data_IF_153703592172
#
_entry.id   IF_153703592172
#
_cell.length_a   1.000
_cell.length_b   1.000
_cell.length_c   1.000
_cell.angle_alpha   90.00
_cell.angle_beta   90.00
_cell.angle_gamma   90.00
#
_symmetry.space_group_name_H-M   'P 1'
#
loop_
_entity.id
_entity.type
_entity.pdbx_description
1 polymer ?
#
# COMPACT_ATOMS: atom_id res chain seq x y z
N UNK A 1 29.25 38.32 11.11
CA UNK A 1 29.92 37.04 11.15
C UNK A 1 28.84 36.02 11.03
N UNK A 2 28.48 35.21 9.84
CA UNK A 2 27.37 33.71 10.16
C UNK A 2 28.03 33.33 10.96
N UNK A 3 27.54 32.85 11.79
CA UNK A 3 27.58 31.69 12.81
C UNK A 3 26.78 30.82 12.35
N UNK A 4 27.56 29.72 11.58
CA UNK A 4 26.91 28.39 11.06
C UNK A 4 26.81 27.83 12.43
N UNK A 5 25.50 27.52 12.77
CA UNK A 5 25.41 26.21 13.47
C UNK A 5 24.61 25.17 13.34
N UNK A 6 25.13 23.74 13.77
CA UNK A 6 24.70 22.68 13.34
C UNK A 6 23.72 22.35 14.57
N UNK A 7 22.08 21.85 14.63
CA UNK A 7 21.15 21.67 15.30
C UNK A 7 20.78 20.00 15.13
N UNK A 8 20.91 19.11 16.22
CA UNK A 8 19.50 17.97 15.51
C UNK A 8 18.83 18.16 16.74
N UNK A 9 17.24 17.61 15.17
CA UNK A 9 16.55 17.46 16.19
C UNK A 9 15.41 16.05 15.86
N UNK A 10 14.24 15.55 16.40
CA UNK A 10 14.22 14.58 16.19
C UNK A 10 13.00 14.68 15.18
N UNK A 11 12.18 14.53 14.65
CA UNK A 11 11.45 14.35 13.43
C UNK A 11 10.61 13.50 14.00
N UNK A 12 8.57 14.21 14.28
CA UNK A 12 8.04 13.18 14.01
C UNK A 12 7.08 12.71 13.14
N UNK A 13 6.49 11.36 12.86
CA UNK A 13 5.56 11.41 11.91
C UNK A 13 6.78 10.77 10.88
N UNK A 14 7.72 10.38 10.68
CA UNK A 14 8.62 9.83 9.57
C UNK A 14 8.85 8.38 9.81
N UNK A 15 8.28 7.66 8.43
CA UNK A 15 7.84 6.41 8.68
C UNK A 15 8.66 5.80 7.01
N UNK A 16 9.29 7.12 6.31
CA UNK A 16 9.40 6.11 5.43
C UNK A 16 10.76 6.43 4.53
N UNK A 17 11.43 6.18 3.61
CA UNK A 17 12.90 7.02 3.07
C UNK A 17 12.69 8.09 1.98
N UNK A 18 11.22 8.12 1.87
CA UNK A 18 10.87 9.52 0.99
C UNK A 18 10.75 10.50 1.90
N UNK A 19 10.19 10.12 3.43
CA UNK A 19 10.40 11.24 4.14
C UNK A 19 11.94 11.57 4.59
N UNK A 20 12.48 11.22 4.28
CA UNK A 20 14.01 11.47 4.69
C UNK A 20 14.44 12.92 3.47
N UNK A 21 13.65 12.54 2.21
CA UNK A 21 14.14 13.39 1.48
C UNK A 21 13.00 14.67 1.12
N UNK A 22 11.50 14.39 1.88
CA UNK A 22 10.52 15.48 1.90
C UNK A 22 11.19 16.22 3.11
N UNK A 23 11.76 16.13 4.27
CA UNK A 23 12.43 16.59 5.24
C UNK A 23 13.73 17.76 4.49
N UNK A 24 14.38 16.97 3.88
CA UNK A 24 15.43 17.23 3.79
C UNK A 24 15.48 18.62 2.93
N UNK A 25 13.80 18.71 1.58
CA UNK A 25 14.20 19.05 0.61
C UNK A 25 13.14 20.64 1.79
N UNK A 26 12.06 20.33 1.96
CA UNK A 26 11.19 21.31 2.96
C UNK A 26 12.00 22.02 3.64
N UNK A 27 13.16 21.77 4.66
CA UNK A 27 13.89 22.46 5.86
C UNK A 27 14.99 23.30 4.72
N UNK A 28 15.58 23.02 3.66
CA UNK A 28 16.55 23.54 2.75
C UNK A 28 15.74 24.94 2.29
N UNK A 29 14.28 24.82 1.87
CA UNK A 29 13.53 26.10 1.26
C UNK A 29 13.98 26.69 2.31
N UNK A 30 14.28 27.22 3.85
CA UNK A 30 14.30 28.14 4.96
C UNK A 30 15.36 28.59 4.52
N UNK A 31 15.44 30.62 4.93
CA UNK A 31 16.15 31.16 4.36
C UNK A 31 17.85 31.09 5.42
N UNK A 32 17.43 30.51 6.37
CA UNK A 32 18.33 30.08 7.40
C UNK A 32 19.15 28.75 7.37
N UNK A 33 18.27 27.66 6.28
CA UNK A 33 19.18 26.65 6.56
C UNK A 33 20.39 26.59 5.15
N UNK A 34 21.31 26.26 5.20
CA UNK A 34 22.50 26.00 4.58
C UNK A 34 22.56 24.57 4.09
N UNK A 35 21.98 23.66 4.84
CA UNK A 35 22.04 22.12 5.12
C UNK A 35 20.90 21.65 5.65
N UNK A 36 20.60 20.19 5.31
CA UNK A 36 19.29 19.79 6.22
C UNK A 36 20.17 18.30 5.47
N UNK A 37 20.38 17.38 6.85
CA UNK A 37 20.21 15.94 6.48
C UNK A 37 20.04 15.04 7.69
N UNK A 38 18.67 14.19 7.06
CA UNK A 38 17.83 13.53 7.37
C UNK A 38 17.95 11.98 7.97
N UNK A 39 17.50 11.26 8.19
CA UNK A 39 18.35 10.12 9.30
C UNK A 39 16.43 9.65 9.55
N UNK A 40 16.15 8.69 8.71
CA UNK A 40 15.06 7.45 9.37
C UNK A 40 15.59 6.34 10.33
N UNK A 41 16.48 6.29 10.57
CA UNK A 41 17.21 4.93 11.19
C UNK A 41 16.84 6.16 12.98
N UNK A 42 17.55 7.19 12.85
CA UNK A 42 17.46 7.37 14.37
C UNK A 42 15.75 8.36 14.52
N UNK A 43 14.98 8.79 13.14
CA UNK A 43 14.05 9.52 13.69
C UNK A 43 14.32 10.97 13.51
N UNK A 44 15.51 11.59 13.10
CA UNK A 44 16.06 12.76 13.25
C UNK A 44 16.56 13.57 12.36
N UNK A 45 16.65 14.83 12.36
CA UNK A 45 17.07 15.73 10.99
C UNK A 45 18.50 16.69 11.72
N UNK A 46 19.17 16.34 11.35
CA UNK A 46 20.33 17.71 11.60
C UNK A 46 20.50 18.42 10.35
N UNK A 47 20.15 19.85 10.94
CA UNK A 47 20.30 21.35 10.50
C UNK A 47 21.19 21.96 10.69
N UNK A 48 21.93 22.23 9.66
CA UNK A 48 23.37 23.31 9.63
C UNK A 48 22.95 24.56 9.02
N UNK A 49 23.01 25.96 9.95
CA UNK A 49 22.21 26.99 9.00
C UNK A 49 22.95 28.34 10.47
N UNK A 50 22.32 29.26 10.04
CA UNK A 50 22.26 30.44 10.41
C UNK A 50 20.69 31.10 11.31
N UNK A 51 20.79 31.23 12.38
CA UNK A 51 19.64 31.23 13.15
C UNK A 51 19.89 32.47 14.07
N UNK A 52 20.56 33.17 14.05
CA UNK A 52 21.58 34.39 15.04
C UNK A 52 21.73 33.92 16.53
N UNK A 53 20.59 33.91 17.74
CA UNK A 53 20.69 33.76 18.92
C UNK A 53 19.39 33.19 19.29
N UNK A 54 18.68 32.41 18.03
CA UNK A 54 17.24 31.20 18.02
C UNK A 54 17.83 30.58 18.94
N UNK A 55 17.42 30.36 20.08
CA UNK A 55 17.08 28.90 21.06
C UNK A 55 16.68 27.68 20.11
N UNK A 56 17.43 26.70 20.56
CA UNK A 56 16.84 25.57 19.70
C UNK A 56 15.21 24.62 19.91
N UNK A 57 14.43 25.42 20.85
CA UNK A 57 13.22 25.19 20.87
C UNK A 57 12.40 25.99 19.83
N UNK A 58 13.35 27.73 19.44
CA UNK A 58 12.43 28.02 18.78
C UNK A 58 12.58 28.21 17.35
N UNK A 59 13.99 27.26 16.97
CA UNK A 59 14.63 27.45 16.03
C UNK A 59 13.41 25.92 15.15
N UNK A 60 13.40 24.62 16.25
CA UNK A 60 12.36 23.72 15.92
C UNK A 60 11.15 24.04 15.46
N UNK A 61 10.33 24.69 16.57
CA UNK A 61 9.02 25.60 16.26
C UNK A 61 8.82 26.15 14.46
N UNK A 62 9.75 26.93 14.33
CA UNK A 62 9.52 27.42 13.16
C UNK A 62 10.01 26.83 11.87
N UNK A 63 10.83 25.94 12.15
CA UNK A 63 11.30 24.81 11.17
C UNK A 63 10.34 23.59 10.80
N UNK A 64 8.90 23.66 12.38
CA UNK A 64 7.93 22.65 11.82
C UNK A 64 7.05 23.04 11.41
N UNK A 65 6.83 24.87 11.24
CA UNK A 65 5.50 25.29 9.89
C UNK A 65 5.62 24.64 8.91
N UNK A 66 6.97 24.63 8.22
CA UNK A 66 7.37 23.88 7.19
C UNK A 66 7.21 22.44 6.83
N UNK A 67 7.05 21.86 7.75
CA UNK A 67 7.03 20.73 7.55
C UNK A 67 5.19 20.22 8.13
N UNK A 68 4.38 21.74 9.00
CA UNK A 68 2.97 20.73 9.22
C UNK A 68 2.21 20.32 8.73
N UNK A 69 2.31 20.90 7.21
CA UNK A 69 0.97 20.37 5.94
C UNK A 69 1.37 19.42 5.31
N UNK A 70 2.49 18.65 5.98
CA UNK A 70 3.02 17.05 6.13
C UNK A 70 2.46 16.43 6.89
N UNK A 71 2.01 17.19 8.01
CA UNK A 71 1.81 16.06 9.19
C UNK A 71 2.77 15.79 9.84
N UNK A 72 4.76 16.41 10.17
CA UNK A 72 5.66 16.04 10.45
C UNK A 72 5.98 17.56 11.40
N UNK A 73 6.69 17.44 12.32
CA UNK A 73 7.01 18.51 13.36
C UNK A 73 8.46 17.84 14.28
N UNK A 74 9.34 19.15 14.69
CA UNK A 74 10.25 18.70 15.11
C UNK A 74 10.42 19.12 16.43
N UNK A 75 11.22 18.34 16.96
CA UNK A 75 11.28 18.30 18.78
C UNK A 75 12.54 18.54 18.94
N UNK A 76 13.40 19.33 19.89
CA UNK A 76 14.51 19.25 20.69
C UNK A 76 14.73 17.97 21.20
N UNK A 77 13.72 17.45 22.45
CA UNK A 77 14.09 16.25 22.84
C UNK A 77 13.37 14.81 22.09
N UNK A 78 13.77 13.84 22.87
CA UNK A 78 13.73 12.23 21.78
C UNK A 78 12.32 12.30 22.60
N UNK A 79 11.15 12.57 21.52
CA UNK A 79 9.65 11.77 21.93
C UNK A 79 9.93 10.30 21.71
N UNK A 80 10.06 9.44 23.11
CA UNK A 80 10.11 8.21 22.91
C UNK A 80 8.63 7.72 22.06
N UNK A 81 8.84 7.01 21.03
CA UNK A 81 8.50 6.34 20.02
C UNK A 81 7.29 5.26 20.46
N UNK A 82 5.94 5.53 20.51
CA UNK A 82 5.21 5.49 21.45
C UNK A 82 4.92 4.05 21.66
N UNK A 83 4.74 2.82 22.84
CA UNK A 83 5.43 1.70 22.67
C UNK A 83 4.18 0.87 21.91
N UNK A 84 5.29 -0.04 21.12
CA UNK A 84 3.93 -0.51 20.30
C UNK A 84 2.59 -1.07 20.98
N UNK A 85 1.31 -0.48 20.16
CA UNK A 85 0.56 -0.63 20.91
C UNK A 85 -0.14 -2.39 21.03
N UNK A 86 -0.14 -3.24 21.53
CA UNK A 86 0.19 -4.57 21.72
C UNK A 86 -1.18 -4.40 22.21
N UNK A 87 -2.15 -3.37 22.59
CA UNK A 87 -3.57 -3.32 23.03
C UNK A 87 -4.25 -3.83 22.16
N UNK A 88 -3.93 -3.07 20.83
CA UNK A 88 -4.82 -3.10 19.44
C UNK A 88 -5.22 -4.82 19.08
N UNK A 89 -3.63 -5.60 19.94
CA UNK A 89 -4.22 -6.77 19.37
C UNK A 89 -5.59 -7.59 19.76
N UNK A 90 -5.81 -7.18 21.01
CA UNK A 90 -6.88 -7.98 21.89
C UNK A 90 -7.74 -8.08 21.03
N UNK A 91 -8.16 -6.47 20.11
CA UNK A 91 -9.28 -6.82 19.25
C UNK A 91 -9.30 -7.08 17.59
N UNK A 92 -7.89 -7.17 16.95
CA UNK A 92 -7.37 -7.37 16.03
C UNK A 92 -7.46 -8.93 15.50
N UNK A 93 -6.91 -10.00 16.71
CA UNK A 93 -6.96 -11.19 16.81
C UNK A 93 -7.99 -11.58 16.46
N UNK A 94 -9.21 -11.12 17.20
CA UNK A 94 -10.85 -11.98 16.75
C UNK A 94 -11.21 -11.59 15.59
N UNK A 95 -11.11 -10.57 15.79
CA UNK A 95 -11.85 -10.31 14.40
C UNK A 95 -11.46 -11.19 12.88
N UNK A 96 -9.74 -11.10 12.93
CA UNK A 96 -9.33 -12.10 11.89
C UNK A 96 -9.93 -12.95 11.77
N UNK A 97 -9.31 -13.60 13.14
CA UNK A 97 -10.59 -14.98 13.56
C UNK A 97 -11.63 -15.31 12.81
N UNK A 98 -12.51 -14.27 13.28
CA UNK A 98 -13.44 -14.08 12.60
C UNK A 98 -14.00 -14.32 11.23
N UNK A 99 -12.65 -13.42 10.53
CA UNK A 99 -12.77 -12.89 9.26
C UNK A 99 -12.44 -14.86 8.60
N UNK A 100 -11.24 -15.36 9.36
CA UNK A 100 -10.77 -16.68 8.76
C UNK A 100 -12.02 -18.13 8.87
N UNK A 101 -12.56 -17.51 10.01
CA UNK A 101 -13.59 -18.56 10.02
C UNK A 101 -15.07 -18.32 8.71
N UNK A 102 -15.40 -17.09 8.67
CA UNK A 102 -16.39 -16.84 7.57
C UNK A 102 -15.77 -16.61 6.01
N UNK A 103 -14.16 -16.93 5.68
CA UNK A 103 -13.78 -17.22 4.65
C UNK A 103 -14.04 -18.83 4.64
N UNK A 104 -13.12 -19.10 5.49
CA UNK A 104 -13.18 -21.29 5.48
C UNK A 104 -14.48 -21.79 5.11
N UNK A 105 -15.66 -21.11 5.93
CA UNK A 105 -17.08 -21.64 5.47
C UNK A 105 -18.01 -21.43 4.55
N UNK A 106 -17.31 -20.50 3.94
CA UNK A 106 -18.19 -19.77 2.77
C UNK A 106 -17.60 -20.70 1.36
N UNK A 107 -15.91 -21.02 1.49
CA UNK A 107 -14.99 -22.16 0.72
C UNK A 107 -16.11 -23.46 0.96
N UNK A 108 -15.96 -23.39 2.07
CA UNK A 108 -17.03 -25.31 2.61
C UNK A 108 -18.40 -25.14 2.06
N UNK A 109 -19.46 -24.15 1.97
CA UNK A 109 -20.55 -24.10 0.87
C UNK A 109 -19.86 -24.40 -0.76
N UNK A 110 -19.17 -24.15 -0.92
CA UNK A 110 -18.92 -24.48 -2.76
C UNK A 110 -19.37 -23.35 -3.55
N UNK A 111 -19.74 -22.37 -2.67
CA UNK A 111 -19.38 -20.69 -3.18
C UNK A 111 -17.96 -20.44 -4.17
N UNK A 112 -17.22 -20.52 -3.68
CA UNK A 112 -16.26 -20.28 -4.48
C UNK A 112 -16.17 -21.19 -5.25
N UNK A 113 -16.25 -22.61 -5.14
CA UNK A 113 -16.18 -23.38 -6.24
C UNK A 113 -17.11 -23.47 -7.40
N UNK A 114 -18.19 -22.58 -7.53
CA UNK A 114 -18.69 -21.46 -8.34
C UNK A 114 -17.65 -21.23 -9.41
N UNK A 115 -16.54 -20.33 -9.29
CA UNK A 115 -15.81 -20.03 -9.53
C UNK A 115 -14.57 -20.70 -10.66
N UNK A 116 -14.65 -22.27 -10.71
CA UNK A 116 -14.30 -23.09 -11.15
C UNK A 116 -13.78 -22.85 -12.94
N UNK A 117 -13.19 -22.51 -13.28
CA UNK A 117 -12.30 -22.30 -14.71
C UNK A 117 -12.71 -23.18 -15.91
N UNK A 118 -13.96 -23.58 -16.24
CA UNK A 118 -14.19 -23.85 -17.44
C UNK A 118 -14.41 -23.03 -18.38
N UNK A 119 -14.98 -22.14 -18.00
CA UNK A 119 -15.70 -20.71 -18.58
C UNK A 119 -15.33 -19.56 -17.99
N UNK A 120 -15.10 -18.81 -17.58
CA UNK A 120 -15.24 -17.93 -16.52
C UNK A 120 -16.03 -16.41 -17.39
N UNK A 121 -17.03 -16.47 -16.98
CA UNK A 121 -17.67 -15.42 -17.39
C UNK A 121 -17.26 -14.13 -16.84
N UNK A 122 -17.92 -12.78 -18.05
CA UNK A 122 -17.36 -11.63 -17.14
C UNK A 122 -18.35 -11.09 -15.81
N UNK A 123 -19.75 -11.76 -15.72
CA UNK A 123 -20.20 -11.80 -14.84
C UNK A 123 -19.67 -12.48 -13.16
N UNK A 124 -18.89 -13.77 -14.08
CA UNK A 124 -18.34 -14.42 -12.66
C UNK A 124 -17.15 -13.61 -11.95
N UNK A 125 -15.81 -12.85 -13.22
CA UNK A 125 -15.23 -11.75 -12.66
C UNK A 125 -15.38 -10.78 -12.26
N UNK A 126 -16.85 -10.02 -12.26
CA UNK A 126 -17.36 -9.24 -11.55
C UNK A 126 -17.81 -9.35 -10.30
N UNK A 127 -18.43 -10.89 -9.91
CA UNK A 127 -18.62 -11.16 -8.50
C UNK A 127 -17.29 -11.16 -7.53
N UNK A 128 -15.74 -11.94 -8.39
CA UNK A 128 -14.61 -12.08 -7.83
C UNK A 128 -14.61 -10.87 -7.22
N UNK A 129 -14.41 -9.96 -8.46
CA UNK A 129 -14.20 -7.98 -8.25
C UNK A 129 -14.99 -7.38 -6.86
N UNK A 130 -16.15 -8.28 -6.31
CA UNK A 130 -17.06 -7.98 -5.22
C UNK A 130 -16.31 -8.08 -3.95
N UNK A 131 -16.13 -9.94 -4.23
CA UNK A 131 -15.78 -10.52 -3.38
C UNK A 131 -14.36 -9.98 -2.71
N UNK A 132 -13.23 -9.66 -3.97
CA UNK A 132 -11.80 -9.41 -3.39
C UNK A 132 -12.11 -7.96 -2.75
N UNK A 133 -12.98 -6.92 -2.99
CA UNK A 133 -13.08 -5.93 -2.32
C UNK A 133 -13.32 -5.87 -0.92
N UNK A 134 -14.41 -6.92 -0.47
CA UNK A 134 -15.00 -7.26 0.51
C UNK A 134 -13.47 -8.03 1.20
N UNK A 135 -12.56 -8.22 0.82
CA UNK A 135 -11.57 -9.63 1.37
C UNK A 135 -10.27 -8.69 1.28
N UNK A 136 -8.97 -9.27 1.64
CA UNK A 136 -7.61 -8.93 1.68
C UNK A 136 -7.04 -7.80 0.51
N UNK A 137 -7.80 -7.43 -0.53
CA UNK A 137 -7.50 -6.39 -1.47
C UNK A 137 -7.45 -5.37 -0.77
N UNK A 138 -9.06 -5.19 -0.04
CA UNK A 138 -9.24 -4.25 0.35
C UNK A 138 -8.28 -3.61 1.69
N UNK A 139 -6.86 -4.36 2.36
CA UNK A 139 -6.71 -4.39 3.13
C UNK A 139 -5.55 -2.86 2.85
N UNK A 140 -4.98 -3.47 1.49
CA UNK A 140 -3.76 -2.96 0.81
C UNK A 140 -4.63 -1.76 0.00
N UNK A 141 -5.36 -2.21 -1.01
CA UNK A 141 -6.03 -0.73 -2.07
C UNK A 141 -6.66 0.23 -1.00
N UNK A 142 -7.49 -0.20 -0.07
CA UNK A 142 -8.44 0.43 0.80
C UNK A 142 -7.45 1.27 1.61
N UNK A 143 -6.84 0.94 2.57
CA UNK A 143 -5.76 1.75 3.15
C UNK A 143 -4.62 3.20 2.41
N UNK A 144 -4.46 2.69 0.72
CA UNK A 144 -4.07 3.13 0.12
C UNK A 144 -4.71 4.58 -0.45
N UNK A 145 -6.25 4.20 -0.80
CA UNK A 145 -7.06 5.15 -0.88
C UNK A 145 -7.74 6.20 -0.05
N UNK A 146 -7.82 5.26 1.00
CA UNK A 146 -7.63 5.93 2.49
C UNK A 146 -6.85 6.96 2.69
N UNK A 147 -6.01 6.80 2.68
CA UNK A 147 -4.47 7.45 2.88
C UNK A 147 -4.32 8.49 2.40
N UNK A 148 -4.28 8.39 0.58
CA UNK A 148 -4.79 9.83 -0.31
C UNK A 148 -6.20 10.60 -0.02
N UNK A 149 -7.03 9.64 0.00
CA UNK A 149 -8.70 10.75 0.35
C UNK A 149 -8.28 11.65 1.50
N UNK A 150 -7.43 11.24 2.41
CA UNK A 150 -7.33 11.99 3.77
C UNK A 150 -6.24 13.59 3.30
N UNK A 151 -5.22 12.90 2.80
CA UNK A 151 -4.42 13.98 2.16
C UNK A 151 -5.15 15.23 1.21
N UNK A 152 -5.91 14.61 0.03
CA UNK A 152 -6.55 15.21 -0.54
C UNK A 152 -7.67 16.47 -0.34
N UNK A 153 -8.53 15.58 0.74
CA UNK A 153 -9.41 15.93 1.41
C UNK A 153 -8.88 17.21 2.15
N UNK A 154 -8.27 17.25 2.97
CA UNK A 154 -7.28 18.78 3.76
C UNK A 154 -7.39 20.12 2.19
N UNK A 155 -7.06 19.75 1.41
CA UNK A 155 -6.50 20.72 0.64
C UNK A 155 -7.68 21.05 0.10
N UNK A 156 -8.97 20.24 0.58
CA UNK A 156 -10.09 20.77 -0.24
C UNK A 156 -10.67 19.88 -1.69
N UNK A 157 -9.90 19.38 -2.35
CA UNK A 157 -9.90 18.55 -3.63
C UNK A 157 -10.62 17.33 -3.24
N UNK A 158 -11.79 16.66 -2.64
CA UNK A 158 -12.45 14.87 -2.38
C UNK A 158 -12.63 14.36 -3.65
N UNK A 159 -13.33 14.92 -4.74
CA UNK A 159 -13.83 14.33 -5.88
C UNK A 159 -13.30 13.85 -6.94
N UNK A 160 -11.89 14.74 -7.14
CA UNK A 160 -10.90 14.36 -8.78
C UNK A 160 -9.68 13.66 -8.01
N UNK A 161 -9.42 13.66 -6.78
CA UNK A 161 -8.05 12.64 -6.51
C UNK A 161 -9.22 10.83 -6.72
N UNK A 162 -10.44 10.60 -6.75
CA UNK A 162 -10.89 9.47 -6.14
C UNK A 162 -11.19 9.59 -8.29
N UNK A 163 -11.86 9.97 -8.92
CA UNK A 163 -12.27 10.01 -10.10
C UNK A 163 -10.50 9.50 -11.09
N UNK A 164 -9.60 10.23 -10.48
CA UNK A 164 -8.05 9.92 -11.53
C UNK A 164 -8.16 8.79 -10.70
N UNK A 165 -8.19 8.34 -9.84
CA UNK A 165 -7.64 6.71 -8.90
C UNK A 165 -8.61 5.73 -9.62
N UNK A 166 -9.93 6.07 -9.85
CA UNK A 166 -10.68 5.25 -10.13
C UNK A 166 -10.57 4.97 -11.53
N UNK A 167 -10.12 5.92 -12.43
CA UNK A 167 -10.06 5.68 -13.74
C UNK A 167 -8.84 5.78 -14.21
N UNK A 168 -8.08 6.24 -13.56
CA UNK A 168 -6.37 5.38 -13.74
C UNK A 168 -6.57 3.95 -13.61
N UNK A 169 -6.66 3.38 -12.68
CA UNK A 169 -7.42 1.45 -12.59
C UNK A 169 -8.31 0.83 -13.37
N UNK A 170 -9.27 1.31 -13.99
CA UNK A 170 -10.09 1.04 -15.21
C UNK A 170 -9.57 0.90 -16.14
N UNK A 171 -8.65 1.93 -16.51
CA UNK A 171 -8.11 2.05 -18.05
C UNK A 171 -6.47 1.45 -17.94
N UNK A 172 -5.91 0.78 -16.87
CA UNK A 172 -4.92 0.08 -16.40
C UNK A 172 -5.55 -1.62 -16.89
N UNK A 173 -6.39 -1.45 -15.78
CA UNK A 173 -6.83 -2.68 -15.93
C UNK A 173 -7.38 -3.47 -16.96
N UNK A 174 -8.49 -2.13 -18.30
CA UNK A 174 -8.26 -2.82 -19.28
C UNK A 174 -7.46 -2.75 -19.97
N UNK A 175 -5.86 -2.29 -20.30
CA UNK A 175 -5.02 -1.70 -21.40
C UNK A 175 -4.07 -3.18 -20.77
N UNK A 176 -3.64 -3.25 -19.65
CA UNK A 176 -2.43 -4.30 -18.99
C UNK A 176 -3.68 -5.57 -19.01
N UNK A 177 -5.05 -6.15 -18.84
CA UNK A 177 -5.75 -6.91 -19.19
C UNK A 177 -5.38 -7.40 -20.30
N UNK A 178 -5.48 -6.73 -21.24
CA UNK A 178 -5.48 -7.17 -22.88
C UNK A 178 -4.41 -7.84 -23.26
N UNK A 179 -3.24 -6.93 -22.87
CA UNK A 179 -1.73 -7.30 -23.20
C UNK A 179 -1.10 -8.55 -22.47
N UNK A 180 -1.88 -9.16 -21.27
CA UNK A 180 -1.60 -9.82 -20.69
C UNK A 180 -2.18 -10.86 -21.19
N UNK A 181 -3.31 -10.57 -21.26
CA UNK A 181 -4.49 -11.82 -22.77
C UNK A 181 -4.00 -12.24 -24.41
N UNK A 182 -3.31 -10.96 -24.64
CA UNK A 182 -2.67 -11.22 -25.77
C UNK A 182 -1.33 -12.16 -26.01
N UNK A 183 -0.54 -11.79 -25.07
CA UNK A 183 0.69 -12.66 -25.00
C UNK A 183 0.57 -13.84 -24.50
N UNK A 184 -0.41 -14.30 -23.88
CA UNK A 184 -1.46 -15.34 -23.46
C UNK A 184 -1.10 -16.45 -24.54
N UNK A 185 -1.37 -15.74 -25.76
CA UNK A 185 -1.66 -16.41 -27.10
C UNK A 185 -0.04 -17.42 -27.36
N UNK A 186 0.98 -17.05 -27.25
CA UNK A 186 2.11 -17.38 -27.46
C UNK A 186 3.06 -18.21 -26.29
N UNK A 187 2.33 -17.94 -25.12
CA UNK A 187 3.50 -18.17 -23.27
C UNK A 187 2.41 -19.15 -22.50
N UNK A 188 2.58 -20.37 -22.56
CA UNK A 188 2.50 -21.43 -21.64
C UNK A 188 3.44 -20.98 -20.42
N UNK A 189 2.90 -21.13 -19.31
CA UNK A 189 3.65 -20.30 -18.22
C UNK A 189 3.86 -22.42 -17.94
N UNK A 190 5.01 -23.07 -16.98
CA UNK A 190 5.62 -23.78 -17.24
C UNK A 190 5.39 -23.94 -15.47
N UNK A 191 4.95 -24.91 -15.18
CA UNK A 191 4.73 -25.32 -13.32
C UNK A 191 5.99 -24.21 -12.55
N UNK A 192 7.24 -24.44 -13.30
CA UNK A 192 8.17 -23.68 -11.96
C UNK A 192 8.28 -22.60 -12.27
N UNK A 193 7.35 -21.91 -13.34
CA UNK A 193 7.63 -20.54 -13.73
C UNK A 193 6.30 -19.68 -12.45
N UNK A 194 5.24 -20.59 -12.68
CA UNK A 194 4.07 -20.11 -11.28
C UNK A 194 4.58 -20.78 -10.50
N UNK A 195 4.95 -21.69 -9.68
CA UNK A 195 5.56 -21.72 -8.73
C UNK A 195 6.94 -20.16 -7.96
N UNK A 196 7.99 -20.34 -8.82
CA UNK A 196 9.01 -18.76 -8.53
C UNK A 196 7.83 -17.67 -8.48
N UNK A 197 7.16 -17.29 -9.16
CA UNK A 197 6.10 -16.06 -9.21
C UNK A 197 5.08 -15.87 -8.30
N UNK A 198 4.58 -17.08 -7.43
CA UNK A 198 3.55 -17.04 -6.42
C UNK A 198 4.60 -17.56 -4.73
N UNK A 199 5.92 -18.10 -5.05
CA UNK A 199 6.60 -17.68 -4.07
C UNK A 199 6.86 -16.02 -3.83
N UNK A 200 7.17 -15.47 -4.82
CA UNK A 200 8.36 -14.24 -4.42
C UNK A 200 6.83 -13.09 -4.11
N UNK A 201 5.78 -13.18 -4.83
CA UNK A 201 4.26 -12.27 -4.64
C UNK A 201 4.30 -12.95 -3.31
N UNK A 202 4.13 -14.18 -2.89
CA UNK A 202 3.80 -14.39 -1.12
C UNK A 202 4.89 -13.79 -0.28
N UNK A 203 6.05 -13.89 -0.54
CA UNK A 203 7.09 -13.10 0.15
C UNK A 203 7.22 -11.81 0.03
N UNK A 204 6.37 -11.09 -1.16
CA UNK A 204 6.63 -9.40 -1.02
C UNK A 204 4.88 -9.37 0.05
N UNK A 205 3.87 -9.88 -0.27
CA UNK A 205 2.38 -9.86 0.62
C UNK A 205 2.92 -10.20 2.22
N UNK A 206 3.95 -11.12 2.60
CA UNK A 206 4.28 -11.22 3.87
C UNK A 206 5.30 -9.84 4.13
N UNK A 207 6.21 -9.68 4.01
CA UNK A 207 6.80 -8.43 3.67
C UNK A 207 5.74 -6.96 4.03
N UNK A 208 4.50 -7.00 3.49
CA UNK A 208 3.59 -5.78 3.27
C UNK A 208 2.81 -6.24 4.42
N UNK A 209 2.09 -7.10 4.75
CA UNK A 209 1.66 -8.30 5.91
C UNK A 209 2.28 -7.31 7.42
N UNK A 210 3.54 -7.73 7.38
CA UNK A 210 4.24 -7.39 8.69
C UNK A 210 4.45 -6.27 9.07
N UNK A 211 4.93 -5.52 7.61
CA UNK A 211 4.98 -4.43 7.99
C UNK A 211 3.53 -2.97 8.28
N UNK A 212 2.10 -3.64 7.82
CA UNK A 212 0.89 -2.99 8.59
C UNK A 212 0.82 -3.58 10.18
N UNK A 213 1.53 -4.49 10.74
CA UNK A 213 1.38 -5.06 11.88
C UNK A 213 2.12 -3.61 12.63
N UNK A 214 3.06 -2.69 12.48
CA UNK A 214 3.58 -1.95 13.15
C UNK A 214 4.29 -2.16 14.13
N UNK A 215 4.94 -3.49 14.88
CA UNK A 215 4.94 -3.74 15.80
C UNK A 215 6.32 -4.34 15.81
N UNK A 216 7.10 -4.51 14.70
CA UNK A 216 8.73 -5.12 14.53
C UNK A 216 9.07 -3.87 13.65
N UNK A 217 10.08 -3.35 14.30
CA UNK A 217 11.11 -1.72 14.27
C UNK A 217 11.91 -2.80 13.41
N UNK A 218 12.27 -3.29 13.38
CA UNK A 218 12.86 -3.91 11.91
C UNK A 218 12.14 -4.78 10.95
N UNK A 219 11.05 -4.50 10.80
CA UNK A 219 10.49 -5.08 9.63
C UNK A 219 10.37 -3.92 8.54
N UNK A 220 10.37 -2.64 9.58
CA UNK A 220 10.26 -1.58 8.61
C UNK A 220 11.37 -1.23 8.13
N UNK A 221 12.98 -2.35 7.95
CA UNK A 221 14.54 -2.08 7.29
C UNK A 221 13.76 -3.16 6.03
N UNK A 222 13.03 -4.08 5.79
CA UNK A 222 12.63 -5.22 4.86
C UNK A 222 11.94 -4.17 3.64
N UNK A 223 11.09 -3.25 4.16
CA UNK A 223 10.10 -2.26 3.14
C UNK A 223 11.21 -2.04 1.86
N UNK A 224 10.32 -2.34 0.49
CA UNK A 224 10.57 -2.58 -0.85
C UNK A 224 10.95 -0.71 -0.75
N UNK A 225 11.54 -0.25 -0.65
CA UNK A 225 11.90 1.54 -0.32
C UNK A 225 12.48 1.92 -1.96
N UNK A 226 11.91 2.42 -2.39
CA UNK A 226 12.84 3.08 -4.23
C UNK A 226 13.75 3.33 -3.87
N UNK A 227 15.04 3.10 -4.41
CA UNK A 227 16.15 3.71 -4.43
C UNK A 227 16.18 5.04 -4.64
N UNK A 228 17.20 5.34 -4.10
CA UNK A 228 17.58 7.01 -3.78
C UNK A 228 17.16 8.10 -5.08
N UNK A 229 17.68 7.22 -5.91
CA UNK A 229 18.07 8.17 -7.69
C UNK A 229 16.53 7.87 -8.25
N UNK A 230 15.66 6.92 -8.02
CA UNK A 230 14.36 6.78 -8.31
C UNK A 230 12.78 7.86 -7.92
N UNK A 231 13.64 7.85 -6.05
CA UNK A 231 13.28 9.08 -5.35
C UNK A 231 12.87 10.35 -5.79
N UNK A 232 14.45 10.67 -5.81
CA UNK A 232 14.97 11.72 -6.29
C UNK A 232 14.25 12.31 -7.78
N UNK A 233 14.28 11.64 -8.67
CA UNK A 233 13.75 11.60 -10.25
C UNK A 233 12.27 11.48 -9.87
N UNK A 234 11.44 10.95 -9.08
CA UNK A 234 10.04 10.90 -8.38
C UNK A 234 9.84 12.37 -7.82
N UNK A 235 10.85 12.91 -7.15
CA UNK A 235 10.77 14.47 -6.39
C UNK A 235 10.56 15.33 -7.40
N UNK A 236 11.11 15.14 -7.80
CA UNK A 236 11.16 16.89 -9.31
C UNK A 236 10.15 16.40 -9.65
N UNK A 237 9.66 15.22 -9.85
CA UNK A 237 8.41 15.29 -10.59
C UNK A 237 7.01 15.75 -9.99
N UNK A 238 7.36 15.28 -8.46
CA UNK A 238 6.23 15.13 -7.48
C UNK A 238 5.98 16.68 -7.32
N UNK A 239 6.79 17.83 -7.99
CA UNK A 239 5.92 19.29 -7.58
C UNK A 239 5.54 19.58 -8.75
N UNK A 240 5.67 18.56 -9.95
CA UNK A 240 4.31 19.24 -11.39
C UNK A 240 3.45 18.01 -11.27
N UNK A 241 3.13 17.38 -10.21
CA UNK A 241 2.22 15.73 -10.61
C UNK A 241 1.47 15.65 -9.20
N UNK A 242 1.15 16.59 -8.34
CA UNK A 242 0.35 16.55 -7.20
C UNK A 242 -1.08 16.00 -7.89
N UNK A 243 -1.76 16.69 -8.93
CA UNK A 243 -2.55 16.40 -9.68
C UNK A 243 -3.03 15.92 -10.38
N UNK A 244 -1.79 14.30 -10.67
CA UNK A 244 -1.79 13.30 -11.24
C UNK A 244 -0.98 12.38 -10.30
N UNK A 245 -0.59 12.38 -9.57
CA UNK A 245 -0.54 11.13 -8.43
C UNK A 245 -1.76 9.95 -8.03
N UNK A 246 -3.09 10.67 -8.05
CA UNK A 246 -3.89 10.20 -7.46
C UNK A 246 -4.42 8.78 -9.36
N UNK A 247 -3.57 9.00 -10.43
CA UNK A 247 -3.90 8.50 -11.49
C UNK A 247 -3.25 7.09 -11.57
N UNK A 248 -1.47 7.75 -11.14
CA UNK A 248 -0.63 6.86 -11.36
C UNK A 248 -0.25 5.61 -10.17
N UNK A 249 -1.14 5.99 -8.90
CA UNK A 249 -1.34 5.23 -8.19
C UNK A 249 -2.68 4.27 -8.43
N UNK A 250 -3.45 4.63 -9.05
CA UNK A 250 -4.08 3.68 -9.70
C UNK A 250 -4.02 3.18 -10.69
N UNK A 251 -3.12 3.41 -11.57
CA UNK A 251 -2.36 2.58 -12.26
C UNK A 251 -1.52 1.18 -11.89
N UNK A 252 -0.91 1.93 -10.66
CA UNK A 252 -0.15 0.86 -10.48
C UNK A 252 -0.65 -0.38 -9.23
N UNK A 253 -2.12 0.06 -9.15
CA UNK A 253 -3.24 -1.30 -7.90
C UNK A 253 -2.90 -2.32 -9.52
N UNK A 254 -2.92 -2.25 -10.43
CA UNK A 254 -2.62 -3.63 -11.23
C UNK A 254 -1.30 -4.88 -11.02
N UNK A 255 -0.39 -3.72 -10.43
CA UNK A 255 0.79 -4.89 -10.09
C UNK A 255 1.03 -4.71 -8.54
N UNK A 256 -0.39 -4.83 -7.93
CA UNK A 256 -0.39 -4.50 -6.39
C UNK A 256 -0.59 -6.47 -6.03
N UNK A 257 0.38 -6.76 -5.24
CA UNK A 257 0.14 -8.26 -5.06
C UNK A 257 -0.81 -8.58 -4.00
N UNK A 258 -1.88 -9.09 -4.74
CA UNK A 258 -3.55 -9.64 -4.08
C UNK A 258 -3.35 -10.51 -4.96
N UNK A 259 -3.70 -11.91 -4.18
CA UNK A 259 -4.10 -12.94 -4.85
C UNK A 259 -5.26 -13.00 -5.87
N UNK A 260 -6.75 -12.70 -5.40
CA UNK A 260 -7.19 -12.38 -6.60
C UNK A 260 -7.04 -11.36 -7.75
N UNK A 261 -6.40 -10.83 -7.35
CA UNK A 261 -5.80 -9.74 -8.86
C UNK A 261 -5.09 -10.75 -9.47
N UNK A 262 -3.82 -11.48 -9.03
CA UNK A 262 -3.40 -12.39 -9.60
C UNK A 262 -3.99 -13.52 -9.96
N UNK A 263 -5.16 -14.10 -9.59
CA UNK A 263 -5.88 -15.35 -10.25
C UNK A 263 -6.36 -15.04 -12.02
N UNK A 264 -7.10 -13.71 -11.55
CA UNK A 264 -7.89 -13.01 -12.58
C UNK A 264 -6.24 -12.83 -13.77
N UNK A 265 -5.02 -12.40 -13.46
CA UNK A 265 -4.41 -11.94 -14.63
C UNK A 265 -3.52 -13.44 -15.03
N UNK A 266 -3.57 -14.72 -14.20
CA UNK A 266 -3.25 -15.93 -14.88
C UNK A 266 -4.54 -16.40 -15.79
N UNK A 267 -5.44 -16.53 -15.32
CA UNK A 267 -6.95 -16.55 -16.04
C UNK A 267 -6.86 -15.92 -17.26
N UNK A 268 -6.77 -14.83 -17.29
CA UNK A 268 -6.31 -13.55 -18.30
C UNK A 268 -5.24 -14.01 -19.20
N UNK A 269 -4.32 -14.48 -18.85
CA UNK A 269 -3.17 -15.12 -19.39
C UNK A 269 -3.55 -16.12 -20.50
N UNK A 270 -4.90 -16.99 -19.31
CA UNK A 270 -5.16 -18.59 -20.41
C UNK A 270 -5.70 -18.21 -21.02
N UNK A 271 -6.55 -16.72 -21.38
CA UNK A 271 -7.75 -16.43 -22.62
C UNK A 271 -6.79 -16.79 -24.17
N UNK A 272 -5.32 -16.30 -24.14
CA UNK A 272 -5.05 -15.98 -25.66
C UNK A 272 -5.37 -14.97 -26.41
N UNK A 273 -6.70 -14.22 -25.74
CA UNK A 273 -6.87 -12.91 -26.54
C UNK A 273 -6.81 -11.35 -25.65
N UNK A 274 -6.41 -10.67 -26.71
CA UNK A 274 -6.23 -9.11 -25.92
C UNK A 274 -7.43 -8.62 -25.35
N UNK A 275 -8.70 -9.06 -26.29
CA UNK A 275 -10.23 -8.10 -25.78
C UNK A 275 -10.73 -9.13 -24.88
N UNK A 276 -10.92 -10.67 -24.99
CA UNK A 276 -11.39 -11.17 -23.53
C UNK A 276 -10.57 -11.23 -22.43
N UNK A 277 -8.81 -10.62 -22.43
CA UNK A 277 -7.99 -10.11 -21.06
C UNK A 277 -8.83 -8.80 -21.06
N UNK A 278 -8.83 -7.97 -21.69
CA UNK A 278 -9.48 -6.53 -21.27
C UNK A 278 -10.46 -6.70 -20.57
N UNK A 279 -11.73 -7.17 -20.91
CA UNK A 279 -12.91 -6.83 -20.89
C UNK A 279 -13.12 -8.20 -19.19
N UNK A 280 -12.27 -9.23 -19.19
CA UNK A 280 -12.18 -9.49 -17.77
C UNK A 280 -11.70 -8.64 -17.07
N UNK A 281 -10.40 -8.25 -16.98
CA UNK A 281 -9.87 -7.52 -15.93
C UNK A 281 -10.49 -6.60 -15.50
N UNK A 282 -11.66 -5.67 -16.76
CA UNK A 282 -12.10 -4.55 -16.53
C UNK A 282 -13.68 -4.77 -15.54
N UNK A 283 -14.10 -5.95 -15.65
CA UNK A 283 -15.04 -6.91 -14.92
C UNK A 283 -14.67 -6.77 -13.96
N UNK A 284 -13.55 -7.31 -13.70
CA UNK A 284 -13.00 -7.43 -12.08
C UNK A 284 -12.81 -6.17 -11.61
N UNK A 285 -12.40 -5.04 -12.40
CA UNK A 285 -11.98 -4.05 -11.91
C UNK A 285 -13.41 -3.01 -11.12
N UNK A 286 -14.44 -3.24 -12.28
CA UNK A 286 -15.73 -2.81 -11.81
C UNK A 286 -16.11 -3.66 -11.13
N UNK A 287 -16.36 -4.37 -10.41
CA UNK A 287 -16.53 -5.55 -8.98
C UNK A 287 -16.02 -4.80 -8.36
N UNK A 288 -14.68 -4.36 -8.18
CA UNK A 288 -14.29 -3.62 -6.49
C UNK A 288 -14.76 -2.17 -6.69
N UNK A 289 -15.23 -1.58 -7.43
CA UNK A 289 -15.39 -0.16 -7.39
C UNK A 289 -16.13 0.20 -6.36
N UNK A 290 -17.60 -0.55 -6.09
CA UNK A 290 -18.51 -0.02 -5.45
C UNK A 290 -17.67 0.27 -3.97
N UNK A 291 -17.23 -0.67 -3.40
CA UNK A 291 -16.80 -1.05 -1.95
C UNK A 291 -15.44 -0.03 -1.89
N UNK A 292 -14.40 0.22 -2.93
CA UNK A 292 -13.49 0.93 -2.70
C UNK A 292 -14.39 2.61 -2.85
N UNK A 293 -15.36 2.95 -3.66
CA UNK A 293 -15.74 4.59 -3.57
C UNK A 293 -16.69 4.60 -2.24
N UNK A 294 -17.33 3.64 -1.84
CA UNK A 294 -17.89 3.67 -0.69
C UNK A 294 -16.56 4.18 0.73
N UNK A 295 -15.61 3.51 0.43
CA UNK A 295 -14.40 3.80 1.23
C UNK A 295 -13.78 5.06 1.13
N UNK A 296 -13.49 5.10 0.02
CA UNK A 296 -12.88 6.90 -0.32
C UNK A 296 -13.82 7.79 0.38
N UNK A 297 -14.94 8.08 -0.25
CA UNK A 297 -16.13 8.95 0.52
C UNK A 297 -16.46 8.33 1.94
N UNK A 298 -16.14 7.10 2.99
CA UNK A 298 -16.31 7.50 4.29
C UNK A 298 -15.36 7.82 4.90
N UNK A 299 -13.57 7.70 4.29
CA UNK A 299 -12.45 8.31 5.06
C UNK A 299 -12.81 9.51 5.70
N UNK A 300 -13.99 10.26 5.53
CA UNK A 300 -13.78 11.38 6.01
C UNK A 300 -14.49 11.52 7.49
N UNK A 301 -14.83 10.22 8.29
CA UNK A 301 -15.36 9.81 9.81
C UNK A 301 -13.97 9.00 9.95
N UNK A 302 -13.10 8.60 9.73
CA UNK A 302 -12.57 7.23 10.26
C UNK A 302 -11.12 7.66 10.86
N UNK A 303 -10.62 9.18 10.11
CA UNK A 303 -8.94 9.59 10.43
C UNK A 303 -9.60 10.52 11.93
N UNK A 304 -8.50 10.32 12.77
CA UNK A 304 -8.38 10.55 14.22
C UNK A 304 -9.17 9.33 15.23
N UNK A 305 -9.41 8.48 14.92
CA UNK A 305 -10.28 8.04 15.66
C UNK A 305 -9.10 6.83 16.78
N UNK A 306 -9.13 6.58 17.93
CA UNK A 306 -8.40 5.64 18.47
C UNK A 306 -8.31 4.09 17.84
N UNK A 307 -9.29 3.91 17.15
CA UNK A 307 -9.23 2.84 16.31
C UNK A 307 -8.33 2.20 14.73
N UNK A 308 -7.74 3.26 14.25
CA UNK A 308 -7.05 3.07 13.35
C UNK A 308 -6.09 2.13 12.99
N UNK A 309 -5.26 1.63 14.53
CA UNK A 309 -4.20 0.87 14.33
C UNK A 309 -5.16 -0.52 14.79
N UNK A 310 -6.56 -0.98 15.18
CA UNK A 310 -6.86 -2.14 14.95
C UNK A 310 -6.87 -2.50 13.58
N UNK A 311 -7.43 -1.60 12.96
CA UNK A 311 -7.76 -1.56 10.48
C UNK A 311 -6.83 -2.59 11.00
N UNK A 312 -5.62 -1.38 10.68
CA UNK A 312 -3.93 -1.59 10.44
C UNK A 312 -3.32 -3.53 10.75
N UNK A 313 -3.64 -3.82 11.73
CA UNK A 313 -3.24 -4.53 12.48
C UNK A 313 -4.16 -5.89 12.34
N UNK A 314 -5.57 -5.63 12.03
CA UNK A 314 -6.34 -7.05 11.72
C UNK A 314 -5.80 -7.01 9.95
N UNK A 315 -6.08 -6.16 9.16
CA UNK A 315 -5.39 -5.75 8.19
C UNK A 315 -4.35 -6.86 8.01
N UNK A 316 -2.99 -6.51 8.49
CA UNK A 316 -1.90 -6.96 8.29
C UNK A 316 -2.01 -8.37 8.61
N UNK A 317 -2.33 -9.03 9.96
CA UNK A 317 -2.54 -10.62 10.09
C UNK A 317 -3.41 -10.90 8.83
N UNK A 318 -4.85 -10.41 8.24
CA UNK A 318 -5.27 -11.19 7.28
C UNK A 318 -4.82 -11.47 6.26
N UNK A 319 -3.64 -10.23 5.65
CA UNK A 319 -2.68 -10.45 4.49
C UNK A 319 -1.58 -11.10 4.67
N UNK A 320 -0.78 -11.41 6.25
CA UNK A 320 0.22 -12.76 6.32
C UNK A 320 -0.94 -13.83 6.37
N UNK A 321 -1.82 -13.83 6.78
CA UNK A 321 -2.70 -15.57 6.37
C UNK A 321 -2.24 -15.45 4.79
N UNK A 322 -3.00 -14.35 3.95
CA UNK A 322 -3.28 -14.95 2.55
C UNK A 322 -1.81 -15.30 2.31
N UNK A 323 -1.03 -14.39 2.31
CA UNK A 323 0.39 -14.52 1.83
C UNK A 323 1.45 -15.65 2.39
N UNK A 324 1.08 -16.83 3.38
CA UNK A 324 1.15 -17.96 3.68
C UNK A 324 0.45 -19.21 2.98
N UNK A 325 -0.90 -18.83 2.87
CA UNK A 325 -1.38 -19.70 2.18
C UNK A 325 -1.64 -19.72 0.52
N UNK A 326 -1.02 -18.41 0.10
CA UNK A 326 -0.50 -18.18 -0.97
C UNK A 326 0.97 -19.29 -1.61
N UNK A 327 1.99 -19.25 -0.51
CA UNK A 327 3.24 -19.96 -0.29
C UNK A 327 3.10 -21.45 -0.25
N UNK A 328 2.06 -21.57 0.49
CA UNK A 328 1.40 -23.00 0.89
C UNK A 328 0.89 -23.85 -0.02
N UNK A 329 -0.32 -23.17 -1.16
CA UNK A 329 -0.35 -23.40 -2.09
C UNK A 329 0.68 -23.84 -3.26
N UNK A 330 1.33 -22.96 -3.52
CA UNK A 330 2.49 -22.64 -4.58
C UNK A 330 3.80 -24.37 -4.24
N UNK A 331 3.61 -24.50 -2.93
CA UNK A 331 4.52 -25.82 -2.18
C UNK A 331 3.72 -27.20 -2.92
N UNK A 332 2.54 -27.09 -2.74
CA UNK A 332 1.26 -27.67 -3.18
C UNK A 332 1.49 -27.94 -4.63
N UNK A 333 1.23 -27.41 -5.67
CA UNK A 333 1.33 -27.25 -7.20
C UNK A 333 2.79 -28.10 -7.27
N UNK A 334 4.02 -27.98 -6.84
CA UNK A 334 5.44 -28.81 -6.84
C UNK A 334 5.11 -30.14 -6.56
N UNK A 335 4.39 -30.76 -5.72
CA UNK A 335 4.20 -31.99 -5.23
C UNK A 335 5.01 -31.74 -3.86
N UNK A 336 5.48 -30.87 -3.37
CA UNK A 336 6.63 -30.87 -2.06
C UNK A 336 5.56 -31.32 -0.58
N UNK A 337 4.36 -30.91 -0.62
CA UNK A 337 3.36 -31.10 0.72
C UNK A 337 2.10 -31.86 0.14
N UNK A 338 1.51 -32.30 0.71
CA UNK A 338 -0.22 -32.24 0.13
C UNK A 338 -0.70 -31.25 0.37
N UNK A 339 -2.23 -31.27 -0.26
CA UNK A 339 -2.97 -30.06 -0.16
C UNK A 339 -3.27 -30.21 1.30
N UNK A 340 -3.13 -28.86 2.51
CA UNK A 340 -3.95 -28.37 3.18
C UNK A 340 -4.87 -28.16 3.41
N UNK A 341 -5.57 -27.88 2.42
CA UNK A 341 -6.83 -27.68 2.38
C UNK A 341 -7.41 -28.40 0.89
N UNK A 342 -8.39 -29.43 1.48
CA UNK A 342 -9.50 -30.25 -0.03
C UNK A 342 -10.25 -29.49 -0.26
N UNK A 343 -10.07 -28.68 -1.33
CA UNK A 343 -10.33 -27.95 -2.18
C UNK A 343 -11.13 -29.60 -3.47
#
# INVERSE_FOLDING_TARGET
MNQQKTYTFHVSGMHCKSCVLLTESELAEHPGVTSATSSLKNHSVEVAGDFGDATPHTIARELSALLEKHGYSLSVEKREMSDPRWKDFIYALPIALLFVVAFVALQKTGLVNLVDTGSLSFGTAFLIGIIASLSTCMAVVGGLVLSMSATFAKEGDRVRPQLLFHGGRLASFFLLGGTIGAIGANFSLNTTATFILSLVIGAVMLILGVNLLDVFPWAKRLQLSMPKFLSRHAYGVSQFNHRLTPLIVGVATFFLPCGFTQSMQLYTLSTGNFLSGALTMSAFALGTLPMLALLSFSSLSIQGSAKSGVFFKTAGLIVILFALFNIINSLVVIGLIPPVFNF
#
